data_IF_108960907153
#
_entry.id   IF_108960907153
#
_cell.length_a   1.000
_cell.length_b   1.000
_cell.length_c   1.000
_cell.angle_alpha   90.00
_cell.angle_beta   90.00
_cell.angle_gamma   90.00
#
_symmetry.space_group_name_H-M   'P 1'
#
loop_
_entity.id
_entity.type
_entity.pdbx_description
1 polymer ?
#
# COMPACT_ATOMS: atom_id res chain seq x y z
N UNK A 1 -12.37 26.12 3.82
CA UNK A 1 -11.25 25.04 3.39
C UNK A 1 -10.86 24.08 4.01
N UNK A 2 -10.45 22.56 2.86
CA UNK A 2 -10.18 21.64 3.49
C UNK A 2 -8.78 21.46 3.57
N UNK A 3 -8.23 20.92 4.38
CA UNK A 3 -6.64 20.76 4.40
C UNK A 3 -6.04 19.81 3.47
N UNK A 4 -5.29 19.97 2.33
CA UNK A 4 -5.14 18.84 1.98
C UNK A 4 -3.31 18.67 1.10
N UNK A 5 -3.21 17.87 1.49
CA UNK A 5 -1.57 17.43 0.85
C UNK A 5 -1.50 15.69 0.14
N UNK A 6 -0.16 15.18 -0.42
CA UNK A 6 0.04 14.22 -1.43
C UNK A 6 -0.43 13.17 -0.23
N UNK A 7 -1.39 11.90 -0.90
CA UNK A 7 -1.05 10.63 -0.17
C UNK A 7 -0.80 9.60 -0.92
N UNK A 8 -0.15 8.53 -1.11
CA UNK A 8 -0.63 6.92 -2.15
C UNK A 8 -1.55 6.16 -1.43
N UNK A 9 -1.38 5.45 -2.02
CA UNK A 9 -1.64 3.60 -1.58
C UNK A 9 -1.67 3.00 -2.21
N UNK A 10 -1.35 1.75 -1.64
CA UNK A 10 -0.47 0.77 -2.69
C UNK A 10 -2.07 -0.79 -1.86
N UNK A 11 -2.76 -1.21 -3.05
CA UNK A 11 -3.77 -2.10 -2.57
C UNK A 11 -3.25 -3.84 -3.68
N UNK A 12 -3.71 -4.63 -2.79
CA UNK A 12 -3.59 -5.96 -3.18
C UNK A 12 -4.44 -6.72 -2.57
N UNK A 13 -4.28 -8.30 -2.83
CA UNK A 13 -5.02 -9.39 -2.71
C UNK A 13 -5.78 -10.10 -3.91
N UNK A 14 -6.81 -10.68 -3.22
CA UNK A 14 -7.80 -11.24 -4.65
C UNK A 14 -9.16 -10.84 -4.46
N UNK A 15 -9.81 -10.47 -5.57
CA UNK A 15 -10.92 -9.99 -6.25
C UNK A 15 -11.94 -10.12 -7.09
N UNK A 16 -13.29 -10.39 -7.04
CA UNK A 16 -14.03 -11.17 -7.94
C UNK A 16 -13.75 -9.93 -8.90
N UNK A 17 -14.21 -10.56 -10.38
CA UNK A 17 -14.71 -9.23 -11.55
C UNK A 17 -15.84 -8.51 -11.16
N UNK A 18 -16.52 -8.86 -10.10
CA UNK A 18 -17.70 -7.97 -9.98
C UNK A 18 -17.07 -6.46 -8.19
N UNK A 19 -16.31 -7.28 -7.43
CA UNK A 19 -15.84 -6.55 -6.50
C UNK A 19 -14.63 -5.42 -7.49
N UNK A 20 -13.74 -5.74 -8.41
CA UNK A 20 -13.13 -4.86 -9.12
C UNK A 20 -13.40 -3.95 -9.57
N UNK A 21 -14.73 -4.28 -10.43
CA UNK A 21 -15.02 -2.88 -11.22
C UNK A 21 -15.72 -1.68 -9.81
N UNK A 22 -16.50 -2.39 -9.00
CA UNK A 22 -16.82 -1.60 -7.86
C UNK A 22 -15.24 -1.04 -7.25
N UNK A 23 -14.39 -1.54 -7.26
CA UNK A 23 -13.06 -0.78 -6.62
C UNK A 23 -12.42 0.34 -7.74
N UNK A 24 -12.89 0.06 -9.27
CA UNK A 24 -12.26 0.83 -10.05
C UNK A 24 -13.37 1.89 -9.81
N UNK A 25 -14.27 2.02 -9.90
CA UNK A 25 -15.55 3.29 -9.82
C UNK A 25 -14.88 4.19 -8.51
N UNK A 26 -14.73 3.70 -7.03
CA UNK A 26 -14.27 4.09 -6.04
C UNK A 26 -12.90 4.85 -6.29
N UNK A 27 -11.92 4.60 -6.88
CA UNK A 27 -10.56 4.78 -7.39
C UNK A 27 -11.03 6.05 -8.37
N UNK A 28 -11.37 6.10 -9.42
CA UNK A 28 -11.83 7.18 -10.30
C UNK A 28 -12.93 8.45 -9.48
N UNK A 29 -13.31 7.87 -8.95
CA UNK A 29 -14.40 8.98 -7.91
C UNK A 29 -13.33 9.92 -6.87
N UNK A 30 -12.31 8.90 -6.32
CA UNK A 30 -11.45 9.71 -5.86
C UNK A 30 -10.65 10.66 -6.44
N UNK A 31 -10.06 10.16 -7.82
CA UNK A 31 -9.22 10.93 -8.93
C UNK A 31 -7.94 11.07 -8.49
N UNK A 32 -7.51 9.28 -8.52
CA UNK A 32 -6.41 9.08 -8.15
C UNK A 32 -5.44 8.28 -9.42
N UNK A 33 -4.70 8.40 -9.68
CA UNK A 33 -3.48 7.98 -10.98
C UNK A 33 -2.91 7.50 -10.45
N UNK A 34 -1.86 6.19 -11.37
CA UNK A 34 -1.41 5.30 -11.02
C UNK A 34 0.55 5.40 -11.13
N UNK A 35 0.55 6.91 -11.46
CA UNK A 35 1.85 7.72 -11.31
C UNK A 35 1.70 9.40 -11.00
N UNK A 36 2.56 9.98 -10.57
CA UNK A 36 2.24 11.41 -10.13
C UNK A 36 2.09 12.43 -11.26
N UNK A 37 1.44 12.93 -11.24
CA UNK A 37 0.86 13.37 -12.44
C UNK A 37 0.36 12.86 -13.59
N UNK A 38 -0.03 11.91 -13.52
CA UNK A 38 -0.33 11.08 -14.35
C UNK A 38 -1.90 11.44 -14.77
N UNK A 39 -2.52 10.48 -15.60
CA UNK A 39 -4.09 10.67 -16.32
C UNK A 39 -4.49 9.64 -15.15
N UNK A 40 -5.97 10.33 -15.11
CA UNK A 40 -6.55 9.34 -14.19
C UNK A 40 -6.75 8.10 -14.08
N UNK A 41 -7.02 6.97 -13.23
CA UNK A 41 -6.82 5.70 -13.38
C UNK A 41 -8.22 5.30 -14.45
N UNK A 42 -7.42 3.93 -15.50
CA UNK A 42 -8.66 2.86 -15.98
C UNK A 42 -7.97 1.90 -15.30
N UNK A 43 -9.07 0.52 -15.59
CA UNK A 43 -8.94 -0.54 -15.37
C UNK A 43 -7.91 -0.86 -16.36
N UNK A 44 -7.67 -0.64 -16.93
CA UNK A 44 -6.18 -1.38 -17.39
C UNK A 44 -4.60 -1.08 -17.86
N UNK A 45 -4.76 0.35 -16.01
CA UNK A 45 -3.79 0.50 -15.95
C UNK A 45 -3.05 -0.39 -14.94
N UNK A 46 -3.60 -1.21 -14.39
CA UNK A 46 -3.52 -2.53 -13.72
C UNK A 46 -2.08 -2.80 -14.23
N UNK A 47 -1.21 -3.35 -13.14
CA UNK A 47 -0.15 -4.51 -13.74
C UNK A 47 -0.79 -6.10 -13.65
N UNK A 48 -1.15 -7.28 -13.77
CA UNK A 48 -0.58 -8.17 -13.55
C UNK A 48 0.15 -9.15 -13.09
N UNK A 49 -0.02 -9.50 -11.30
CA UNK A 49 0.56 -10.27 -10.65
C UNK A 49 1.59 -8.95 -9.94
N UNK A 50 1.26 -7.73 -10.19
CA UNK A 50 1.81 -6.68 -8.95
C UNK A 50 0.68 -6.07 -7.96
N UNK A 51 1.12 -5.18 -6.92
CA UNK A 51 0.13 -4.53 -6.23
C UNK A 51 -0.18 -3.16 -7.02
N UNK A 52 -1.65 -2.46 -6.84
CA UNK A 52 -2.03 -1.68 -7.69
C UNK A 52 -1.36 -0.69 -6.92
N UNK A 53 -0.17 0.08 -7.28
CA UNK A 53 0.13 1.68 -7.26
C UNK A 53 -0.96 2.83 -7.28
N UNK A 54 -1.43 3.95 -6.57
CA UNK A 54 -2.38 5.00 -6.94
C UNK A 54 -1.65 6.09 -5.58
N UNK A 55 -1.57 7.32 -6.54
CA UNK A 55 -1.38 8.37 -5.64
C UNK A 55 -2.19 9.81 -6.84
N UNK A 56 -2.57 10.66 -5.70
CA UNK A 56 -2.72 12.30 -5.88
C UNK A 56 -2.12 13.03 -4.98
N UNK A 57 -1.88 14.14 -5.46
CA UNK A 57 -1.46 15.26 -5.20
C UNK A 57 -2.14 16.18 -3.82
N UNK A 58 -3.34 16.41 -3.94
CA UNK A 58 -4.42 17.19 -3.65
C UNK A 58 -5.55 16.53 -2.81
N UNK A 59 -4.86 15.74 -2.14
CA UNK A 59 -6.33 14.72 -0.99
C UNK A 59 -6.84 15.30 0.40
N UNK A 60 -7.97 15.81 0.32
CA UNK A 60 -8.16 16.25 1.45
C UNK A 60 -7.94 15.17 2.52
N UNK A 61 -7.37 15.73 3.66
CA UNK A 61 -7.21 14.83 4.70
C UNK A 61 -5.83 14.12 4.47
N UNK A 62 -5.13 13.72 3.24
CA UNK A 62 -4.47 13.19 2.96
C UNK A 62 -4.94 11.65 2.97
N UNK A 63 -6.56 11.53 2.94
CA UNK A 63 -7.01 9.62 3.29
C UNK A 63 -8.19 10.00 2.15
N UNK A 64 -7.86 8.49 1.54
CA UNK A 64 -8.66 7.64 0.48
C UNK A 64 -10.32 7.34 1.33
N UNK A 65 -10.78 7.87 2.24
CA UNK A 65 -12.17 7.86 2.89
C UNK A 65 -12.86 6.64 2.59
N UNK A 66 -13.62 6.67 1.66
CA UNK A 66 -14.71 5.88 0.88
C UNK A 66 -13.37 4.28 0.06
N UNK A 67 -12.42 4.63 -0.68
CA UNK A 67 -11.92 3.54 -0.67
C UNK A 67 -11.21 2.75 0.60
N UNK A 68 -10.64 3.50 1.41
CA UNK A 68 -10.27 2.89 2.50
C UNK A 68 -11.37 1.82 3.07
N UNK A 69 -12.42 2.55 3.39
CA UNK A 69 -13.39 1.51 3.79
C UNK A 69 -13.92 0.71 3.43
N UNK A 70 -13.82 0.80 2.01
CA UNK A 70 -14.21 -0.27 1.04
C UNK A 70 -13.35 -1.87 1.37
N UNK A 71 -12.22 -0.76 1.25
CA UNK A 71 -11.24 -2.19 1.49
C UNK A 71 -10.97 -2.90 2.88
N UNK A 72 -11.23 -2.45 3.74
CA UNK A 72 -11.63 -2.90 5.61
C UNK A 72 -12.93 -3.51 5.30
N UNK A 73 -13.95 -3.06 4.35
CA UNK A 73 -15.16 -4.31 4.50
C UNK A 73 -14.44 -5.67 3.95
N UNK A 74 -14.30 -5.63 2.82
CA UNK A 74 -13.78 -6.87 1.77
C UNK A 74 -12.33 -7.12 2.34
N UNK A 75 -11.82 -7.11 3.33
CA UNK A 75 -10.53 -7.70 3.50
C UNK A 75 -9.12 -7.30 2.18
N UNK A 76 -9.26 -6.49 1.61
CA UNK A 76 -8.48 -6.06 0.65
C UNK A 76 -7.28 -5.29 1.23
N UNK A 77 -6.10 -5.76 1.64
CA UNK A 77 -4.75 -5.52 2.49
C UNK A 77 -4.58 -3.88 1.40
N UNK A 78 -4.32 -2.99 2.33
CA UNK A 78 -3.33 -1.82 1.91
C UNK A 78 -2.37 -1.29 2.81
N UNK A 79 -1.59 -0.36 2.00
CA UNK A 79 -0.38 0.56 2.95
C UNK A 79 -0.69 2.02 2.18
N UNK A 80 -1.30 2.56 2.76
CA UNK A 80 -1.12 4.27 2.26
C UNK A 80 -0.63 5.12 3.40
N UNK A 81 0.56 6.27 2.39
CA UNK A 81 1.15 7.14 3.01
C UNK A 81 0.03 8.25 2.71
N UNK A 82 0.38 9.18 3.75
CA UNK A 82 0.21 10.94 3.58
C UNK A 82 1.08 11.91 3.94
N UNK A 83 1.34 12.80 3.04
CA UNK A 83 2.53 13.66 3.17
C UNK A 83 1.60 14.69 4.59
N UNK A 84 2.77 15.34 5.33
CA UNK A 84 2.75 16.22 6.20
C UNK A 84 1.79 17.37 5.81
N UNK A 85 0.91 17.73 6.79
CA UNK A 85 0.28 19.66 6.30
C UNK A 85 0.45 20.40 7.52
N UNK A 86 1.60 21.52 7.18
CA UNK A 86 1.72 22.28 8.33
C UNK A 86 0.88 23.07 8.92
N UNK A 87 1.19 22.93 10.22
CA UNK A 87 -0.11 23.69 11.61
C UNK A 87 -1.38 22.28 11.34
N UNK A 88 -1.26 21.44 10.58
CA UNK A 88 -2.78 20.53 10.55
C UNK A 88 -1.85 18.95 11.11
N UNK A 89 -0.87 18.32 10.61
CA UNK A 89 -0.87 16.61 10.44
C UNK A 89 0.28 16.12 10.36
N UNK A 90 1.08 15.43 10.77
CA UNK A 90 3.01 14.94 10.35
C UNK A 90 2.67 13.62 9.50
N UNK A 91 3.37 13.89 8.52
CA UNK A 91 3.40 12.90 7.67
C UNK A 91 3.58 11.53 8.26
N UNK A 92 2.90 10.31 7.45
CA UNK A 92 2.44 9.01 8.04
C UNK A 92 1.65 7.89 7.70
N UNK A 93 1.54 6.77 7.81
CA UNK A 93 1.43 5.72 6.94
C UNK A 93 0.61 4.91 7.50
N UNK A 94 -0.45 4.58 7.32
CA UNK A 94 -1.38 3.50 7.90
C UNK A 94 -1.55 1.98 6.59
N UNK A 95 -1.52 1.50 7.81
CA UNK A 95 -1.44 0.04 7.24
C UNK A 95 -2.38 -1.10 7.26
N UNK A 96 -3.40 -1.67 6.29
CA UNK A 96 -4.30 -2.65 6.62
C UNK A 96 -4.02 -4.02 6.34
N UNK A 97 -3.86 -4.76 7.13
CA UNK A 97 -3.77 -6.20 7.23
C UNK A 97 -4.94 -7.00 7.93
N UNK A 98 -5.48 -7.39 6.15
CA UNK A 98 -7.16 -8.30 6.85
C UNK A 98 -6.87 -9.53 7.89
N UNK A 99 -5.23 -10.27 8.36
CA UNK A 99 -5.19 -11.27 9.14
C UNK A 99 -4.78 -10.29 10.14
N UNK A 100 -4.55 -9.27 10.52
CA UNK A 100 -5.07 -8.29 12.08
C UNK A 100 -6.12 -7.46 12.22
N UNK A 101 -6.88 -7.38 11.32
CA UNK A 101 -8.43 -6.86 10.83
C UNK A 101 -8.52 -5.54 11.60
N UNK A 102 -7.95 -5.02 11.57
CA UNK A 102 -7.72 -3.52 11.34
C UNK A 102 -6.46 -2.66 11.43
N UNK A 103 -6.85 -1.55 10.80
CA UNK A 103 -5.42 -0.49 10.42
C UNK A 103 -5.19 0.08 11.47
N UNK A 104 -3.45 0.30 11.23
CA UNK A 104 -2.28 0.86 11.87
C UNK A 104 -1.96 2.33 11.92
N UNK A 105 -1.48 2.49 12.04
CA UNK A 105 -1.05 3.86 12.15
C UNK A 105 0.46 4.19 12.49
N UNK A 106 1.23 4.92 11.68
CA UNK A 106 2.70 4.72 12.05
C UNK A 106 3.19 6.11 11.71
N UNK A 107 4.16 6.53 12.63
CA UNK A 107 4.79 7.80 11.96
C UNK A 107 5.69 7.56 10.42
N UNK A 108 5.72 8.56 9.67
CA UNK A 108 6.73 8.50 8.66
C UNK A 108 7.35 9.82 8.38
N UNK A 109 8.16 10.16 7.24
CA UNK A 109 8.94 10.95 7.09
C UNK A 109 8.03 11.19 5.98
N UNK A 110 8.47 12.45 4.95
CA UNK A 110 8.08 13.11 2.90
C UNK A 110 8.26 11.85 2.47
N UNK A 111 9.11 11.32 2.91
CA UNK A 111 9.39 10.22 1.38
C UNK A 111 9.13 8.62 1.75
N UNK A 112 8.50 8.47 3.01
CA UNK A 112 7.38 7.41 3.21
C UNK A 112 8.86 6.67 3.73
N UNK A 113 9.71 6.77 4.97
CA UNK A 113 10.13 6.01 5.63
C UNK A 113 9.34 6.22 7.00
N UNK A 114 9.08 4.70 7.82
CA UNK A 114 8.86 4.96 8.83
C UNK A 114 9.62 5.06 9.93
N UNK A 115 9.26 6.09 10.55
CA UNK A 115 9.81 6.88 12.09
C UNK A 115 9.38 6.15 13.32
N UNK A 116 9.96 6.21 14.34
CA UNK A 116 9.73 6.08 15.61
C UNK A 116 10.67 7.07 16.66
N UNK A 117 9.67 7.56 17.14
CA UNK A 117 10.34 8.33 18.35
C UNK A 117 10.83 7.74 19.58
N UNK A 118 11.45 8.10 20.65
CA UNK A 118 12.14 7.77 21.76
C UNK A 118 11.17 7.12 22.87
N UNK A 119 9.83 7.57 22.86
CA UNK A 119 8.72 7.14 24.00
C UNK A 119 8.55 5.60 23.41
N UNK A 120 8.37 5.87 22.24
CA UNK A 120 7.38 4.62 21.24
C UNK A 120 9.06 3.08 21.68
N UNK A 121 9.78 3.87 21.39
CA UNK A 121 11.60 2.55 21.58
C UNK A 121 11.25 2.34 22.93
N UNK A 122 11.03 3.13 24.05
CA UNK A 122 10.95 2.63 25.07
C UNK A 122 9.79 2.40 25.65
N UNK A 123 8.51 2.46 25.43
CA UNK A 123 7.57 1.50 25.49
C UNK A 123 7.78 0.05 25.15
N UNK A 124 8.18 0.01 23.84
CA UNK A 124 8.58 -1.41 23.21
C UNK A 124 9.55 -2.51 24.24
N UNK A 125 10.59 -1.40 25.17
CA UNK A 125 11.31 -2.14 25.77
C UNK A 125 12.29 -3.35 24.80
N UNK A 126 12.36 -3.61 23.76
CA UNK A 126 13.23 -4.80 23.18
C UNK A 126 14.04 -3.91 22.22
N UNK A 127 14.86 -4.50 21.96
CA UNK A 127 15.32 -4.02 20.12
C UNK A 127 14.11 -5.37 18.86
N UNK A 128 13.59 -6.30 19.48
CA UNK A 128 12.92 -7.80 18.74
C UNK A 128 11.35 -6.95 18.22
N UNK A 129 10.95 -5.79 19.23
CA UNK A 129 9.73 -5.43 19.38
C UNK A 129 9.74 -4.17 18.26
N UNK A 130 11.00 -3.80 18.28
CA UNK A 130 11.13 -2.13 17.48
C UNK A 130 11.38 -2.68 15.95
N UNK A 131 11.99 -3.97 16.21
CA UNK A 131 11.87 -4.69 14.20
C UNK A 131 10.68 -4.92 14.36
N UNK A 132 9.34 -5.60 14.72
CA UNK A 132 8.47 -6.15 14.60
C UNK A 132 7.83 -4.83 14.32
N UNK A 133 7.84 -3.53 15.27
CA UNK A 133 7.01 -2.45 14.47
C UNK A 133 6.96 -1.84 13.91
N UNK A 134 8.19 -1.96 12.52
CA UNK A 134 9.07 -1.61 11.61
C UNK A 134 8.80 -2.92 10.41
N UNK A 135 8.56 -4.01 10.68
CA UNK A 135 7.91 -5.18 9.88
C UNK A 135 6.53 -4.49 9.40
N UNK A 136 5.77 -4.55 10.48
CA UNK A 136 4.33 -4.60 10.54
C UNK A 136 3.98 -2.92 9.69
N UNK A 137 4.74 -1.81 9.95
CA UNK A 137 4.63 -0.55 8.98
C UNK A 137 5.43 -0.68 8.12
N UNK A 138 6.25 -1.26 7.41
CA UNK A 138 6.77 -1.45 6.02
C UNK A 138 5.99 -3.01 5.86
N UNK A 139 4.78 -3.36 6.03
CA UNK A 139 4.34 -4.25 5.43
C UNK A 139 4.14 -4.94 3.68
N UNK A 140 4.33 -5.69 3.25
CA UNK A 140 4.65 -5.64 2.03
C UNK A 140 2.93 -6.20 1.44
N UNK A 141 2.12 -4.98 0.77
CA UNK A 141 1.03 -5.52 0.18
C UNK A 141 0.97 -6.78 -1.13
N UNK A 142 0.57 -7.76 -0.62
CA UNK A 142 0.62 -8.77 -2.13
C UNK A 142 -0.03 -7.96 -3.38
N UNK A 143 0.41 -9.24 -4.53
CA UNK A 143 -0.21 -8.50 -6.03
C UNK A 143 -1.73 -8.60 -5.35
N UNK A 144 -2.19 -7.39 -6.30
CA UNK A 144 -3.98 -7.23 -6.72
C UNK A 144 -4.01 -8.42 -8.11
N UNK A 145 -4.68 -9.67 -7.66
CA UNK A 145 -5.48 -10.94 -8.27
C UNK A 145 -6.68 -10.48 -8.69
N UNK A 146 -7.38 -10.88 -10.32
CA UNK A 146 -8.44 -10.50 -9.95
C UNK A 146 -9.07 -11.85 -10.75
N UNK A 147 -10.16 -12.44 -10.44
CA UNK A 147 -10.70 -13.15 -11.23
C UNK A 147 -10.34 -12.86 -12.41
N UNK A 148 -10.49 -14.38 -13.33
CA UNK A 148 -9.92 -14.51 -14.55
C UNK A 148 -8.24 -13.79 -15.41
N UNK A 149 -7.82 -13.26 -14.43
CA UNK A 149 -5.87 -13.01 -14.36
C UNK A 149 -5.93 -14.56 -15.00
N UNK A 150 -4.44 -14.58 -15.83
CA UNK A 150 -3.72 -15.37 -15.97
C UNK A 150 -2.66 -16.07 -14.82
N UNK A 151 -3.00 -17.37 -14.57
CA UNK A 151 -2.35 -17.63 -13.58
C UNK A 151 -0.70 -17.08 -13.54
N UNK A 152 0.05 -16.13 -12.68
CA UNK A 152 1.20 -16.00 -12.83
C UNK A 152 2.24 -17.46 -13.05
N UNK A 153 2.81 -17.07 -14.40
CA UNK A 153 3.97 -18.11 -14.67
C UNK A 153 4.72 -18.44 -13.32
N UNK A 154 4.66 -19.39 -12.46
CA UNK A 154 5.60 -19.87 -11.32
C UNK A 154 6.90 -19.81 -11.99
N UNK A 155 7.86 -18.43 -12.07
CA UNK A 155 9.15 -18.68 -12.21
C UNK A 155 9.92 -19.35 -11.56
N UNK A 156 9.92 -20.37 -12.22
CA UNK A 156 10.50 -21.98 -11.74
C UNK A 156 12.19 -21.36 -12.04
N UNK A 157 12.66 -20.74 -10.59
CA UNK A 157 14.01 -20.37 -11.14
C UNK A 157 14.98 -21.46 -10.87
N UNK A 158 14.93 -22.43 -11.92
CA UNK A 158 16.08 -23.64 -12.26
C UNK A 158 17.19 -23.11 -11.87
N UNK A 159 17.68 -23.69 -10.66
CA UNK A 159 19.76 -23.33 -10.30
C UNK A 159 19.88 -24.58 -11.10
N UNK A 160 20.19 -24.20 -12.29
CA UNK A 160 21.70 -25.50 -13.21
C UNK A 160 22.82 -24.90 -12.38
N UNK A 161 23.11 -26.13 -12.39
CA UNK A 161 24.87 -25.87 -11.35
C UNK A 161 25.60 -25.83 -12.55
N UNK A 162 26.45 -25.14 -12.34
CA UNK A 162 27.83 -24.54 -13.66
C UNK A 162 28.77 -25.52 -12.92
N UNK A 163 28.51 -27.51 -13.56
CA UNK A 163 30.34 -27.57 -13.56
C UNK A 163 31.08 -26.62 -13.93
N UNK A 164 32.43 -26.51 -13.33
CA UNK A 164 33.78 -26.02 -13.53
C UNK A 164 34.42 -27.12 -14.12
N UNK A 165 34.99 -26.77 -15.32
CA UNK A 165 35.79 -28.20 -16.04
C UNK A 165 37.20 -27.68 -15.31
N UNK A 166 38.16 -28.22 -14.83
CA UNK A 166 39.64 -28.01 -14.13
C UNK A 166 40.21 -27.91 -15.17
N UNK A 167 40.84 -26.74 -15.23
CA UNK A 167 42.23 -26.87 -15.94
C UNK A 167 43.25 -26.47 -15.10
#
# INVERSE_FOLDING_TARGET
MANRASATIILGGTLSDADYRTLVDLIVGEGLSTEWCGPLFDAHHRTVGQPLFLCDHEVVGAQFEELERWCITHNIPFARWSGGYTGGWEAGRVVFDPAVGQPRSYTADEDNRVLIDLQTVTRLGSYTAILDHFRRANFTVPQLIVEGDPVPATISHALSPQEEPVR
#
